data_IF_210436955421
#
_entry.id   IF_210436955421
#
_cell.length_a   1.000
_cell.length_b   1.000
_cell.length_c   1.000
_cell.angle_alpha   90.00
_cell.angle_beta   90.00
_cell.angle_gamma   90.00
#
_symmetry.space_group_name_H-M   'P 1'
#
loop_
_entity.id
_entity.type
_entity.pdbx_description
1 polymer ?
#
# COMPACT_ATOMS: atom_id res chain seq x y z
N UNK A 1 -26.63 9.78 -9.38
CA UNK A 1 -25.56 9.31 -8.81
C UNK A 1 -25.54 9.03 -7.34
N UNK A 2 -25.35 7.85 -7.06
CA UNK A 2 -26.04 7.11 -5.67
C UNK A 2 -24.77 7.49 -4.66
N UNK A 3 -25.26 7.96 -3.46
CA UNK A 3 -24.42 8.77 -1.98
C UNK A 3 -23.67 7.53 -1.54
N UNK A 4 -22.59 7.40 -1.75
CA UNK A 4 -21.11 6.55 -1.16
C UNK A 4 -20.89 6.53 0.31
N UNK A 5 -21.06 7.92 0.77
CA UNK A 5 -21.09 7.57 2.44
C UNK A 5 -22.02 7.82 3.16
N UNK A 6 -22.24 7.36 4.42
CA UNK A 6 -22.72 7.25 5.34
C UNK A 6 -23.95 8.67 6.01
N UNK A 7 -25.26 8.72 5.71
CA UNK A 7 -25.44 9.77 6.80
C UNK A 7 -25.42 9.85 8.17
N UNK A 8 -25.70 10.72 8.57
CA UNK A 8 -26.00 11.10 10.05
C UNK A 8 -26.88 9.73 10.54
N UNK A 9 -27.91 9.73 9.96
CA UNK A 9 -28.53 8.20 10.19
C UNK A 9 -28.66 7.20 10.17
N UNK A 10 -28.16 7.11 9.05
CA UNK A 10 -27.46 5.44 8.72
C UNK A 10 -26.39 5.22 9.60
N UNK A 11 -25.27 6.36 9.76
CA UNK A 11 -24.04 5.93 10.64
C UNK A 11 -25.10 5.69 12.61
N UNK A 12 -25.89 6.40 13.05
CA UNK A 12 -26.19 6.10 14.31
C UNK A 12 -27.19 4.58 14.43
N UNK A 13 -27.71 4.23 12.58
CA UNK A 13 -28.63 2.78 12.48
C UNK A 13 -27.00 2.04 12.65
N UNK A 14 -26.35 1.80 11.88
CA UNK A 14 -24.88 0.73 11.85
C UNK A 14 -24.60 1.27 13.54
N UNK A 15 -24.13 1.90 14.17
CA UNK A 15 -23.34 2.01 15.35
C UNK A 15 -24.77 1.17 16.89
N UNK A 16 -25.97 1.43 16.48
CA UNK A 16 -27.03 0.47 17.51
C UNK A 16 -26.84 -0.75 17.01
N UNK A 17 -26.81 -1.10 15.52
CA UNK A 17 -26.71 -2.35 15.10
C UNK A 17 -25.58 -3.10 15.88
N UNK A 18 -24.41 -2.65 15.70
CA UNK A 18 -23.17 -2.83 16.65
C UNK A 18 -22.91 -2.44 18.22
N UNK A 19 -24.12 -2.24 18.67
CA UNK A 19 -24.29 -2.20 20.42
C UNK A 19 -23.33 -1.01 20.69
N UNK A 20 -23.19 0.16 19.89
CA UNK A 20 -22.32 1.37 20.41
C UNK A 20 -21.04 0.91 20.35
N UNK A 21 -20.51 -0.13 19.83
CA UNK A 21 -19.43 -0.25 19.66
C UNK A 21 -18.17 -0.56 18.36
N UNK A 22 -17.37 -0.59 17.95
CA UNK A 22 -16.52 -1.20 16.85
C UNK A 22 -17.35 -2.38 16.44
N UNK A 23 -16.69 -2.79 15.13
CA UNK A 23 -17.32 -3.93 14.87
C UNK A 23 -16.55 -5.34 15.10
N UNK A 24 -15.45 -5.07 15.50
CA UNK A 24 -14.48 -6.63 15.85
C UNK A 24 -15.07 -6.81 17.39
N UNK A 25 -14.80 -7.73 17.09
CA UNK A 25 -15.28 -8.47 18.24
C UNK A 25 -14.19 -8.71 19.60
N UNK A 26 -14.28 -8.32 20.93
CA UNK A 26 -13.43 -7.69 22.35
C UNK A 26 -13.23 -6.32 21.92
N UNK A 27 -13.50 -5.27 21.34
CA UNK A 27 -12.93 -4.08 21.15
C UNK A 27 -13.92 -3.07 21.39
N UNK A 28 -14.19 -2.45 22.55
CA UNK A 28 -14.67 -1.74 23.35
C UNK A 28 -14.44 -0.40 22.70
N UNK A 29 -14.02 -0.07 21.85
CA UNK A 29 -14.67 1.50 21.38
C UNK A 29 -15.47 2.21 20.98
N UNK A 30 -15.41 3.25 21.58
CA UNK A 30 -17.34 3.85 20.78
C UNK A 30 -16.49 5.04 19.97
N UNK A 31 -15.77 5.35 20.56
CA UNK A 31 -15.29 6.96 20.02
C UNK A 31 -14.56 6.67 18.76
N UNK A 32 -14.26 7.65 17.66
CA UNK A 32 -13.93 8.17 16.78
C UNK A 32 -14.13 6.63 15.48
N UNK A 33 -15.38 6.04 15.45
CA UNK A 33 -15.29 5.06 14.56
C UNK A 33 -15.67 5.57 13.01
N UNK A 34 -15.06 4.88 12.27
CA UNK A 34 -14.97 5.41 10.90
C UNK A 34 -15.84 4.19 9.80
N UNK A 35 -16.80 4.65 9.47
CA UNK A 35 -17.23 3.82 8.15
C UNK A 35 -16.47 2.68 7.33
N UNK A 36 -16.52 1.38 7.95
CA UNK A 36 -15.59 0.50 6.62
C UNK A 36 -16.73 -0.69 5.67
N UNK A 37 -15.58 -0.90 4.81
CA UNK A 37 -16.60 -1.91 4.15
C UNK A 37 -16.07 -3.41 4.63
N UNK A 38 -16.86 -4.67 4.97
CA UNK A 38 -16.94 -5.96 5.17
C UNK A 38 -16.36 -6.80 3.77
N UNK A 39 -16.82 -6.28 2.95
CA UNK A 39 -16.45 -6.79 1.41
C UNK A 39 -15.76 -5.38 0.56
N UNK A 40 -14.64 -5.46 0.36
CA UNK A 40 -13.63 -4.52 -0.07
C UNK A 40 -14.29 -3.66 -1.29
N UNK A 41 -14.47 -2.88 -1.24
CA UNK A 41 -15.36 -1.30 -2.54
C UNK A 41 -14.65 -1.79 -3.59
N UNK A 42 -13.70 -2.40 -4.01
CA UNK A 42 -12.99 -2.78 -4.98
C UNK A 42 -14.04 -4.26 -5.81
N UNK A 43 -14.33 -4.91 -5.37
CA UNK A 43 -15.69 -5.81 -5.42
C UNK A 43 -16.89 -5.17 -5.86
N UNK A 44 -16.91 -4.68 -4.58
CA UNK A 44 -18.66 -4.36 -4.63
C UNK A 44 -18.47 -3.03 -4.02
N UNK A 45 -18.77 -2.14 -5.50
CA UNK A 45 -19.19 -0.97 -5.15
C UNK A 45 -20.45 -0.48 -3.96
N UNK A 46 -20.29 -0.29 -2.96
CA UNK A 46 -21.46 0.24 -1.98
C UNK A 46 -20.78 1.45 -1.19
N UNK A 47 -22.10 1.58 0.19
CA UNK A 47 -21.74 1.89 0.65
C UNK A 47 -21.00 1.09 2.39
N UNK A 48 -20.31 1.76 3.25
CA UNK A 48 -19.51 1.03 4.30
C UNK A 48 -20.92 0.56 4.97
N UNK A 49 -20.81 -0.38 5.39
CA UNK A 49 -21.63 -1.54 6.56
C UNK A 49 -21.72 -1.84 7.60
N UNK A 50 -20.11 -1.37 8.08
CA UNK A 50 -19.36 -1.83 9.41
C UNK A 50 -19.46 -0.09 10.07
N UNK A 51 -18.89 -0.03 10.97
CA UNK A 51 -18.15 1.07 11.95
C UNK A 51 -16.75 0.05 12.68
N UNK A 52 -15.98 0.91 12.51
CA UNK A 52 -14.78 0.04 12.60
C UNK A 52 -13.64 1.00 13.59
N UNK A 53 -13.19 0.53 14.32
CA UNK A 53 -12.06 2.04 15.52
C UNK A 53 -10.52 1.85 14.23
N UNK A 54 -10.49 3.24 14.58
CA UNK A 54 -8.89 3.46 13.86
C UNK A 54 -7.53 2.16 14.31
N UNK A 55 -7.43 2.15 15.11
CA UNK A 55 -6.37 0.82 16.15
C UNK A 55 -6.94 -0.06 15.03
N UNK A 56 -8.07 -0.87 15.18
CA UNK A 56 -8.78 -2.53 13.93
C UNK A 56 -8.33 -1.98 12.90
N UNK A 57 -8.69 -0.81 11.93
CA UNK A 57 -9.23 -0.35 11.26
C UNK A 57 -7.04 -0.54 10.45
N UNK A 58 -6.34 0.09 11.28
CA UNK A 58 -5.12 -0.42 11.11
C UNK A 58 -4.53 -1.59 11.05
N UNK A 59 -4.85 -2.09 11.86
CA UNK A 59 -4.36 -3.98 11.83
C UNK A 59 -4.90 -4.60 10.59
N UNK A 60 -5.71 -4.42 10.29
CA UNK A 60 -6.65 -4.86 8.82
C UNK A 60 -5.86 -4.33 8.31
N UNK A 61 -5.40 -3.12 7.98
CA UNK A 61 -4.57 -2.50 6.76
C UNK A 61 -3.35 -3.54 6.65
N UNK A 62 -2.73 -3.53 7.63
CA UNK A 62 -1.30 -4.27 8.05
C UNK A 62 -1.36 -5.67 7.34
N UNK A 63 -2.41 -6.22 7.54
CA UNK A 63 -2.70 -7.76 7.30
C UNK A 63 -2.62 -7.75 5.85
N UNK A 64 -3.24 -6.90 5.42
CA UNK A 64 -3.83 -6.55 3.68
C UNK A 64 -2.92 -6.27 2.50
N UNK A 65 -1.82 -5.72 3.59
CA UNK A 65 -0.37 -4.55 2.92
C UNK A 65 0.08 -4.84 1.41
N UNK A 66 0.63 -6.37 2.11
CA UNK A 66 1.61 -7.01 0.46
C UNK A 66 0.12 -7.37 -0.21
N UNK A 67 -1.11 -7.50 -0.21
CA UNK A 67 -1.76 -7.75 -1.29
C UNK A 67 -2.40 -6.59 -1.81
N UNK A 68 -2.03 -5.39 -1.40
CA UNK A 68 -2.73 -4.40 -1.82
C UNK A 68 -1.66 -3.68 -2.60
N UNK A 69 -0.12 -3.87 -2.32
CA UNK A 69 0.83 -2.75 -2.75
C UNK A 69 0.61 -4.75 -4.06
N UNK A 70 0.57 -5.26 -4.46
CA UNK A 70 0.63 -6.34 -5.56
C UNK A 70 -0.45 -5.77 -6.17
N UNK A 71 -1.59 -5.83 -5.97
CA UNK A 71 -3.02 -4.89 -6.93
C UNK A 71 -2.42 -3.51 -7.63
N UNK A 72 -1.67 -2.58 -6.83
CA UNK A 72 -1.76 -1.15 -6.97
C UNK A 72 -0.66 -1.29 -7.78
N UNK A 73 0.17 -2.30 -7.52
CA UNK A 73 1.22 -2.72 -9.07
C UNK A 73 0.50 -3.04 -10.19
N UNK A 74 -0.63 -4.01 -10.30
CA UNK A 74 -1.06 -4.71 -11.32
C UNK A 74 -2.08 -3.76 -12.23
N UNK A 75 -2.69 -3.16 -11.71
CA UNK A 75 -3.54 -1.80 -12.12
C UNK A 75 -2.32 -0.55 -12.22
N UNK A 76 -1.10 -0.70 -12.40
CA UNK A 76 -0.36 0.63 -12.91
C UNK A 76 -0.40 2.10 -12.02
N UNK A 77 -1.34 1.71 -10.78
CA UNK A 77 -1.23 2.75 -9.62
C UNK A 77 -0.16 3.30 -9.30
N UNK A 78 0.54 1.79 -9.35
CA UNK A 78 2.00 1.90 -8.20
C UNK A 78 3.05 1.39 -9.40
N UNK A 79 3.99 1.91 -9.77
CA UNK A 79 5.28 1.58 -10.49
C UNK A 79 6.17 0.25 -9.43
N UNK A 80 6.29 -0.76 -10.29
CA UNK A 80 7.34 -1.30 -9.70
C UNK A 80 8.90 -1.19 -9.63
N UNK A 81 9.60 -1.65 -8.65
CA UNK A 81 11.29 -1.08 -8.62
C UNK A 81 11.96 -1.00 -10.17
N UNK A 82 11.61 -2.69 -10.44
CA UNK A 82 11.66 -2.44 -12.39
C UNK A 82 11.54 -1.13 -13.20
N UNK A 83 10.77 -0.85 -12.87
CA UNK A 83 9.83 -0.13 -13.60
C UNK A 83 10.20 1.65 -13.38
N UNK A 84 10.51 1.58 -12.15
CA UNK A 84 11.10 2.89 -11.15
C UNK A 84 12.65 2.83 -11.81
N UNK A 85 13.20 1.63 -11.93
CA UNK A 85 14.98 1.99 -12.21
C UNK A 85 15.17 2.15 -13.86
N UNK A 86 13.89 1.60 -14.90
CA UNK A 86 13.32 2.18 -15.94
C UNK A 86 13.37 3.63 -16.27
N UNK A 87 12.75 4.30 -15.31
CA UNK A 87 11.78 6.12 -15.80
C UNK A 87 12.79 6.38 -15.00
N UNK A 88 13.61 6.07 -13.69
CA UNK A 88 14.02 7.30 -13.06
C UNK A 88 15.47 6.21 -12.35
N UNK A 89 15.72 5.60 -12.93
CA UNK A 89 17.40 4.66 -12.38
C UNK A 89 18.29 6.11 -12.94
N UNK A 90 20.03 5.83 -12.91
CA UNK A 90 20.63 6.51 -13.24
C UNK A 90 20.70 6.68 -15.07
N UNK A 91 20.85 7.89 -15.13
CA UNK A 91 20.50 8.39 -16.16
C UNK A 91 21.99 9.26 -17.11
N UNK A 92 22.68 9.46 -16.25
CA UNK A 92 23.81 10.10 -16.31
C UNK A 92 24.91 8.30 -17.01
N UNK A 93 25.16 8.32 -17.81
CA UNK A 93 26.05 7.05 -18.14
C UNK A 93 26.99 7.41 -17.31
N UNK A 94 27.86 6.51 -16.66
CA UNK A 94 29.05 6.51 -15.44
C UNK A 94 30.12 6.82 -16.26
N UNK A 95 30.56 7.60 -16.19
CA UNK A 95 32.18 7.75 -17.09
C UNK A 95 33.33 6.69 -16.96
N UNK A 96 33.53 6.02 -18.20
CA UNK A 96 34.54 4.95 -18.04
C UNK A 96 35.59 4.98 -17.37
N UNK A 97 35.79 3.71 -16.22
CA UNK A 97 36.75 3.79 -15.38
C UNK A 97 37.78 3.59 -16.58
N UNK A 98 38.98 4.30 -16.04
CA UNK A 98 39.85 4.26 -16.61
C UNK A 98 41.02 3.15 -15.81
N UNK A 99 40.63 2.07 -16.89
CA UNK A 99 41.55 0.96 -16.42
C UNK A 99 42.87 1.20 -16.69
N UNK A 100 43.59 1.41 -15.10
CA UNK A 100 44.70 2.02 -15.76
C UNK A 100 45.49 0.61 -15.05
N UNK A 101 45.68 -0.54 -16.49
CA UNK A 101 46.52 -1.33 -17.20
C UNK A 101 46.52 -2.21 -18.14
N UNK A 102 46.39 -1.35 -19.18
CA UNK A 102 47.45 -2.58 -20.11
C UNK A 102 48.15 -2.02 -21.03
N UNK A 103 49.20 -1.80 -19.55
CA UNK A 103 51.08 -1.78 -20.16
C UNK A 103 51.74 -2.97 -19.64
N UNK A 104 51.38 -3.87 -19.53
CA UNK A 104 52.10 -5.10 -19.80
C UNK A 104 53.05 -5.17 -20.66
N UNK A 105 54.27 -3.94 -20.93
CA UNK A 105 55.00 -4.04 -21.25
C UNK A 105 55.94 -5.46 -20.70
N UNK A 106 56.52 -6.48 -21.42
CA UNK A 106 56.97 -7.64 -20.94
C UNK A 106 58.41 -7.00 -20.39
N UNK A 107 58.36 -7.02 -18.79
CA UNK A 107 59.52 -7.29 -18.33
C UNK A 107 60.67 -7.91 -19.02
N UNK A 108 61.55 -7.90 -19.88
CA UNK A 108 63.09 -8.13 -20.21
C UNK A 108 63.79 -8.28 -18.93
N UNK A 109 63.83 -9.78 -18.08
CA UNK A 109 64.81 -9.86 -17.36
C UNK A 109 64.43 -11.36 -17.11
N UNK A 110 65.48 -11.63 -18.07
CA UNK A 110 66.59 -12.69 -17.59
C UNK A 110 67.44 -13.32 -18.51
N UNK A 111 68.47 -12.61 -18.33
CA UNK A 111 70.11 -13.22 -18.66
C UNK A 111 70.14 -13.88 -20.24
#
# INVERSE_FOLDING_TARGET
MTRLYLTAREYQALLKKQNGACCIDECEETEGLIGEHSTPNAWRRAKPDQLMCAACHKVKTLRDIKAIWKAKRLNGAVLSQYERRRRYGPKLRGRPFDQPHRNWSAASWKR
#
